data_IF_152098719665
#
_entry.id   IF_152098719665
#
_cell.length_a   1.000
_cell.length_b   1.000
_cell.length_c   1.000
_cell.angle_alpha   90.00
_cell.angle_beta   90.00
_cell.angle_gamma   90.00
#
_symmetry.space_group_name_H-M   'P 1'
#
loop_
_entity.id
_entity.type
_entity.pdbx_description
1 polymer ?
#
# COMPACT_ATOMS: atom_id res chain seq x y z
N UNK A 1 -2.97 -26.21 10.17
CA UNK A 1 -2.18 -25.10 11.26
C UNK A 1 -1.13 -24.76 10.55
N UNK A 2 0.15 -25.84 10.48
CA UNK A 2 1.15 -26.02 9.60
C UNK A 2 1.57 -25.37 8.84
N UNK A 3 0.53 -25.42 7.61
CA UNK A 3 0.66 -24.98 6.43
C UNK A 3 0.11 -23.31 6.22
N UNK A 4 -0.66 -22.96 7.05
CA UNK A 4 -1.23 -21.50 7.46
C UNK A 4 0.04 -20.84 7.82
N UNK A 5 1.15 -21.14 9.33
CA UNK A 5 2.01 -20.70 9.61
C UNK A 5 3.22 -20.55 9.08
N UNK A 6 3.33 -21.44 8.09
CA UNK A 6 4.37 -21.37 6.55
C UNK A 6 4.01 -20.18 6.29
N UNK A 7 2.84 -20.06 5.40
CA UNK A 7 2.71 -19.07 4.79
C UNK A 7 2.78 -17.89 5.26
N UNK A 8 2.14 -17.61 6.23
CA UNK A 8 2.23 -16.13 7.30
C UNK A 8 3.72 -15.83 7.90
N UNK A 9 4.95 -16.68 7.49
CA UNK A 9 5.98 -16.27 8.02
C UNK A 9 6.70 -16.09 5.81
N UNK A 10 5.96 -16.91 4.98
CA UNK A 10 6.72 -16.38 3.72
C UNK A 10 6.45 -15.39 2.87
N UNK A 11 5.31 -14.64 3.59
CA UNK A 11 4.17 -13.90 3.05
C UNK A 11 4.00 -12.59 3.55
N UNK A 12 4.08 -12.31 4.66
CA UNK A 12 3.97 -11.15 5.68
C UNK A 12 5.88 -11.13 6.12
N UNK A 13 5.74 -9.98 6.11
CA UNK A 13 7.62 -9.46 6.38
C UNK A 13 7.14 -8.88 8.10
N UNK A 14 7.98 -8.42 8.34
CA UNK A 14 8.34 -8.16 9.33
C UNK A 14 7.63 -6.62 10.15
N UNK A 15 7.32 -5.80 9.40
CA UNK A 15 6.79 -4.48 9.56
C UNK A 15 5.03 -5.15 9.20
N UNK A 16 4.50 -6.30 8.99
CA UNK A 16 3.33 -6.86 8.58
C UNK A 16 2.89 -6.43 7.33
N UNK A 17 3.84 -6.09 6.34
CA UNK A 17 2.87 -5.98 4.79
C UNK A 17 3.34 -6.54 4.24
N UNK A 18 3.09 -7.33 3.24
CA UNK A 18 2.76 -8.07 1.98
C UNK A 18 3.46 -7.47 0.82
N UNK A 19 4.31 -8.04 -0.42
CA UNK A 19 5.13 -7.47 -1.53
C UNK A 19 4.61 -7.42 -2.03
N UNK A 20 3.09 -7.30 -2.53
CA UNK A 20 2.17 -6.59 -3.63
C UNK A 20 1.94 -5.08 -3.32
N UNK A 21 2.45 -5.07 -2.29
CA UNK A 21 2.32 -3.64 -1.60
C UNK A 21 0.93 -3.16 -1.73
N UNK A 22 -0.34 -3.85 -1.99
CA UNK A 22 -1.97 -3.31 -1.79
C UNK A 22 -3.01 -3.13 -0.36
N UNK A 23 -3.07 -2.45 0.01
CA UNK A 23 -3.57 -1.65 1.21
C UNK A 23 -4.74 -2.63 1.43
N UNK A 24 -5.70 -2.61 0.30
CA UNK A 24 -6.82 -3.86 0.61
C UNK A 24 -6.67 -5.07 0.23
N UNK A 25 -5.62 -5.96 -0.32
CA UNK A 25 -5.33 -7.53 -0.51
C UNK A 25 -4.71 -7.40 0.81
N UNK A 26 -4.21 -6.42 1.69
CA UNK A 26 -3.78 -6.77 3.02
C UNK A 26 -4.87 -7.40 4.19
N UNK A 27 -6.10 -6.03 3.51
CA UNK A 27 -6.74 -6.11 4.61
C UNK A 27 -8.07 -7.63 3.98
N UNK A 28 -7.90 -7.92 3.53
CA UNK A 28 -8.38 -9.32 2.82
C UNK A 28 -7.76 -11.07 3.94
N UNK A 29 -6.37 -10.36 3.54
CA UNK A 29 -5.23 -11.33 3.87
C UNK A 29 -5.50 -11.14 5.42
N UNK A 30 -5.91 -9.95 6.38
CA UNK A 30 -5.92 -9.47 7.81
C UNK A 30 -7.32 -10.40 7.91
N UNK A 31 -8.37 -10.08 7.40
CA UNK A 31 -9.64 -10.52 7.58
C UNK A 31 -9.59 -11.93 7.63
N UNK A 32 -9.27 -13.22 6.55
CA UNK A 32 -9.07 -14.28 6.52
C UNK A 32 -8.35 -14.75 7.89
N UNK A 33 -7.19 -14.32 8.05
CA UNK A 33 -6.49 -14.49 8.59
C UNK A 33 -7.12 -14.78 10.45
N UNK A 34 -7.90 -13.70 10.84
CA UNK A 34 -8.32 -13.16 12.07
C UNK A 34 -9.81 -14.13 12.32
N UNK A 35 -10.70 -13.95 10.98
CA UNK A 35 -11.76 -15.97 10.95
C UNK A 35 -10.79 -16.57 11.26
N UNK A 36 -9.71 -17.31 10.63
CA UNK A 36 -9.18 -18.62 10.55
C UNK A 36 -8.84 -18.86 12.16
N UNK A 37 -8.52 -17.66 13.15
CA UNK A 37 -7.74 -17.69 14.32
C UNK A 37 -9.21 -17.80 15.53
N UNK A 38 -10.09 -17.45 14.82
CA UNK A 38 -11.85 -17.28 15.87
C UNK A 38 -12.12 -19.26 14.85
N UNK A 39 -11.95 -19.40 14.25
CA UNK A 39 -12.53 -20.92 14.38
C UNK A 39 -11.31 -21.56 14.67
N UNK A 40 -10.34 -21.49 14.70
CA UNK A 40 -9.53 -22.24 15.48
C UNK A 40 -9.58 -22.24 17.10
N UNK A 41 -9.82 -21.12 17.26
CA UNK A 41 -10.23 -21.04 18.97
C UNK A 41 -11.51 -21.56 19.17
N UNK A 42 -12.56 -21.88 18.89
CA UNK A 42 -13.68 -22.46 19.04
C UNK A 42 -13.50 -23.97 18.71
N UNK A 43 -12.73 -24.36 17.89
CA UNK A 43 -12.34 -25.66 17.23
C UNK A 43 -11.38 -26.59 18.61
N UNK A 44 -10.75 -25.57 19.18
CA UNK A 44 -10.02 -26.17 20.32
C UNK A 44 -8.95 -25.13 20.23
N UNK A 45 -7.60 -25.83 20.04
CA UNK A 45 -6.40 -25.31 20.32
C UNK A 45 -5.74 -24.21 19.87
N UNK A 46 -6.73 -23.34 19.11
CA UNK A 46 -6.51 -21.97 18.62
C UNK A 46 -5.56 -21.70 17.44
N UNK A 47 -5.47 -20.63 17.22
CA UNK A 47 -4.12 -20.50 16.22
C UNK A 47 -2.92 -20.59 16.33
N UNK A 48 -1.77 -20.83 15.68
CA UNK A 48 -0.59 -21.02 15.70
C UNK A 48 0.36 -19.80 16.21
N UNK A 49 1.21 -19.54 17.42
CA UNK A 49 2.30 -18.66 17.16
C UNK A 49 2.57 -17.83 15.73
N UNK A 50 2.94 -18.20 15.18
CA UNK A 50 3.13 -17.68 14.17
C UNK A 50 1.88 -17.00 13.22
N UNK A 51 0.60 -17.45 13.27
CA UNK A 51 -0.15 -16.98 12.50
C UNK A 51 -0.60 -16.13 13.59
N UNK A 52 -1.18 -16.04 14.61
CA UNK A 52 -1.58 -14.69 16.22
C UNK A 52 -0.50 -13.82 15.92
N UNK A 53 1.03 -14.43 15.48
CA UNK A 53 2.21 -12.88 15.06
C UNK A 53 1.76 -12.15 14.52
N UNK A 54 1.97 -12.71 12.56
CA UNK A 54 0.99 -12.10 11.84
C UNK A 54 -0.09 -10.88 11.96
N UNK A 55 -1.21 -11.54 12.51
CA UNK A 55 -2.48 -10.86 12.72
C UNK A 55 -2.09 -9.50 13.68
N UNK A 56 -0.93 -9.61 14.59
CA UNK A 56 -0.77 -8.49 15.76
C UNK A 56 0.36 -7.32 14.49
N UNK A 57 0.99 -7.82 13.83
CA UNK A 57 2.15 -6.94 13.00
C UNK A 57 0.94 -6.53 11.65
N UNK A 58 0.10 -6.86 10.84
CA UNK A 58 -0.46 -6.42 9.83
C UNK A 58 -1.69 -5.23 11.11
N UNK A 59 -2.18 -5.40 11.68
CA UNK A 59 -3.24 -4.80 12.36
C UNK A 59 -2.15 -3.01 12.54
N UNK A 60 -0.97 -2.78 13.01
CA UNK A 60 -0.70 -1.59 13.06
C UNK A 60 -0.37 -0.91 11.44
N UNK A 61 0.31 -1.86 10.86
CA UNK A 61 0.25 -1.76 9.16
C UNK A 61 -0.64 -1.01 8.52
N UNK A 62 -1.73 -2.07 8.96
CA UNK A 62 -3.68 -0.99 8.66
C UNK A 62 -3.80 -0.07 8.80
N UNK A 63 -3.74 0.40 10.40
CA UNK A 63 -3.93 1.90 10.52
C UNK A 63 -2.86 2.71 10.22
N UNK A 64 -1.90 2.03 10.01
CA UNK A 64 -0.93 3.43 9.30
C UNK A 64 -1.61 3.90 7.80
N UNK A 65 -1.97 2.88 7.07
CA UNK A 65 -2.40 3.07 5.28
C UNK A 65 -3.53 3.49 5.26
N UNK A 66 -4.66 4.09 7.09
CA UNK A 66 -6.02 4.30 6.82
C UNK A 66 -5.86 5.98 7.15
N UNK A 67 -6.99 6.31 6.00
CA UNK A 67 -7.08 7.92 5.90
C UNK A 67 -8.18 8.24 7.32
N UNK A 68 -7.97 9.76 7.21
CA UNK A 68 -8.38 10.02 8.21
C UNK A 68 -10.56 10.05 7.90
N UNK A 69 -11.00 9.73 7.17
CA UNK A 69 -12.26 8.89 6.83
C UNK A 69 -12.88 7.76 6.35
N UNK A 70 -11.55 6.79 7.52
CA UNK A 70 -11.62 5.49 7.74
C UNK A 70 -11.21 4.46 6.48
N UNK A 71 -11.18 5.38 5.27
CA UNK A 71 -10.91 4.52 4.07
C UNK A 71 -9.42 3.91 4.17
N UNK A 72 -9.11 2.84 3.00
CA UNK A 72 -7.83 2.37 2.75
C UNK A 72 -7.18 3.62 1.68
N UNK A 73 -5.92 3.65 1.63
CA UNK A 73 -4.84 4.25 0.56
C UNK A 73 -5.29 3.41 -0.91
N UNK A 74 -5.06 3.78 -2.26
CA UNK A 74 -5.73 3.39 -3.41
C UNK A 74 -4.18 3.17 -3.70
N UNK A 75 -3.46 2.29 -3.67
CA UNK A 75 -2.28 1.79 -4.48
C UNK A 75 -2.01 0.15 -5.22
N UNK A 76 -1.40 0.39 -6.21
CA UNK A 76 -0.87 -1.22 -6.84
C UNK A 76 -2.03 -2.06 -6.87
N UNK A 77 -3.41 -1.58 -7.53
CA UNK A 77 -4.27 -2.30 -7.91
C UNK A 77 -5.72 -2.34 -6.59
N UNK A 78 -5.17 -2.16 -5.75
CA UNK A 78 -6.17 -1.48 -4.58
C UNK A 78 -7.21 -0.56 -4.67
N UNK A 79 -8.34 -0.72 -4.01
CA UNK A 79 -9.06 0.31 -3.63
C UNK A 79 -9.11 0.66 -2.10
N UNK A 80 -10.11 1.31 -1.63
CA UNK A 80 -10.44 2.05 -0.72
C UNK A 80 -11.10 0.85 0.72
N UNK A 81 -11.63 0.12 -0.29
CA UNK A 81 -12.16 -1.39 0.66
C UNK A 81 -13.78 -0.58 0.90
N UNK A 82 -14.82 -1.19 1.18
CA UNK A 82 -15.60 -1.38 1.76
C UNK A 82 -16.07 -0.68 2.56
N UNK A 83 -17.02 0.20 2.83
CA UNK A 83 -16.93 1.46 4.15
C UNK A 83 -17.28 0.08 5.59
N UNK A 84 -16.35 0.76 6.50
CA UNK A 84 -16.63 -0.10 7.65
C UNK A 84 -16.05 -1.57 7.91
N UNK A 85 -15.51 -1.98 6.72
CA UNK A 85 -15.29 -3.44 6.58
C UNK A 85 -13.57 -2.85 7.40
N UNK A 86 -12.94 -2.28 7.20
CA UNK A 86 -11.43 -1.98 8.24
C UNK A 86 -11.47 -1.79 9.35
N UNK A 87 -12.41 -1.14 10.05
CA UNK A 87 -12.99 -0.93 10.82
C UNK A 87 -13.29 -2.08 11.65
N UNK A 88 -13.89 -2.41 11.16
CA UNK A 88 -14.86 -4.10 11.63
C UNK A 88 -13.39 -5.07 11.76
N UNK A 89 -12.50 -5.28 11.18
CA UNK A 89 -11.48 -6.00 10.75
C UNK A 89 -10.48 -5.87 12.16
N UNK A 90 -10.03 -4.33 12.23
CA UNK A 90 -9.42 -4.20 13.35
C UNK A 90 -9.73 -4.58 14.66
N UNK A 91 -11.34 -4.31 14.86
CA UNK A 91 -12.13 -4.52 16.27
C UNK A 91 -12.21 -5.65 16.64
N UNK A 92 -12.11 -6.71 15.44
CA UNK A 92 -12.41 -8.15 15.81
C UNK A 92 -11.52 -8.87 15.95
N UNK A 93 -10.01 -8.37 15.59
CA UNK A 93 -8.78 -8.56 16.00
C UNK A 93 -8.39 -8.27 17.46
N UNK A 94 -8.73 -7.76 17.78
CA UNK A 94 -8.51 -7.39 19.13
C UNK A 94 -7.13 -6.45 19.61
N UNK A 95 -6.24 -6.51 18.43
CA UNK A 95 -4.68 -5.90 18.09
C UNK A 95 -5.21 -4.16 18.69
N UNK A 96 -4.10 -3.94 19.84
CA UNK A 96 -4.29 -2.92 20.26
C UNK A 96 -2.89 -1.64 19.33
N UNK A 97 -2.19 -2.57 19.12
CA UNK A 97 -0.80 -1.96 18.55
C UNK A 97 -0.95 -0.64 18.12
N UNK A 98 -0.09 0.54 17.99
CA UNK A 98 -0.47 1.64 17.16
C UNK A 98 0.45 1.46 15.89
N UNK A 99 0.35 2.46 14.67
CA UNK A 99 1.06 2.04 13.84
C UNK A 99 2.70 2.48 14.35
N UNK A 100 3.72 1.77 13.33
CA UNK A 100 5.22 2.54 13.87
C UNK A 100 5.09 3.28 13.26
N UNK A 101 6.13 4.46 13.36
CA UNK A 101 7.13 5.33 13.02
C UNK A 101 7.57 4.86 11.79
N UNK A 102 7.71 6.09 10.77
CA UNK A 102 8.64 5.43 9.32
C UNK A 102 7.57 5.39 7.84
N UNK A 103 8.33 4.25 7.35
CA UNK A 103 7.27 3.68 6.42
C UNK A 103 6.53 2.15 6.01
N UNK A 104 5.13 2.29 5.92
CA UNK A 104 4.82 1.04 6.17
C UNK A 104 4.34 0.52 4.94
N UNK A 105 4.63 -1.08 4.69
CA UNK A 105 4.86 -1.59 3.23
C UNK A 105 5.02 -0.36 1.86
N UNK A 106 6.38 0.35 1.97
CA UNK A 106 6.76 1.75 1.29
C UNK A 106 5.98 2.83 1.19
N UNK A 107 4.97 2.96 1.71
CA UNK A 107 4.18 4.21 1.94
C UNK A 107 4.72 4.71 2.80
N UNK A 108 4.76 6.34 2.84
CA UNK A 108 4.84 7.44 4.10
C UNK A 108 3.54 8.01 4.21
N UNK A 109 2.79 7.93 5.60
CA UNK A 109 2.02 8.79 6.41
C UNK A 109 1.98 10.19 6.88
N UNK A 110 1.62 11.24 6.53
CA UNK A 110 1.20 12.69 7.38
C UNK A 110 0.13 12.60 7.84
N UNK A 111 -0.15 12.98 8.84
CA UNK A 111 -1.13 13.39 9.58
C UNK A 111 -0.88 14.77 10.63
N UNK A 112 -1.79 15.51 10.20
CA UNK A 112 -2.41 16.79 11.12
C UNK A 112 -3.93 16.88 11.35
N UNK A 113 -4.37 16.89 12.40
CA UNK A 113 -5.64 17.14 13.21
C UNK A 113 -6.34 16.20 12.32
N UNK A 114 -7.66 16.81 11.80
CA UNK A 114 -8.30 15.77 10.90
C UNK A 114 -7.73 15.11 9.43
N UNK A 115 -6.91 16.04 8.68
CA UNK A 115 -5.80 15.92 7.44
C UNK A 115 -5.02 14.43 7.83
N UNK A 116 -5.01 13.90 6.66
CA UNK A 116 -3.92 13.11 6.24
C UNK A 116 -3.51 12.28 4.83
N UNK A 117 -2.72 12.53 4.43
CA UNK A 117 -1.87 12.13 3.55
C UNK A 117 -1.11 10.88 3.23
N UNK A 118 -1.05 10.03 2.53
CA UNK A 118 -0.13 8.96 2.24
C UNK A 118 0.56 8.87 0.59
N UNK A 119 1.59 9.03 0.92
CA UNK A 119 2.51 8.82 -0.29
C UNK A 119 2.97 7.39 -0.56
N UNK A 120 3.27 7.29 -2.06
CA UNK A 120 3.89 5.96 -2.18
C UNK A 120 5.47 6.20 -2.39
N UNK A 121 6.26 5.77 -1.29
CA UNK A 121 7.78 6.51 -1.07
C UNK A 121 8.81 5.15 -1.34
N UNK A 122 8.01 4.35 -2.04
CA UNK A 122 8.96 3.01 -2.10
C UNK A 122 9.19 2.79 -4.21
N UNK A 123 10.06 1.64 -4.01
CA UNK A 123 10.17 0.75 -5.99
C UNK A 123 8.68 0.74 -6.28
N UNK A 124 7.87 0.34 -7.10
CA UNK A 124 7.03 -0.63 -7.49
C UNK A 124 7.43 -2.05 -7.47
N UNK A 125 6.10 -3.15 -6.83
CA UNK A 125 6.63 -4.32 -6.66
C UNK A 125 6.95 -5.17 -7.79
N UNK A 126 8.41 -5.55 -7.97
CA UNK A 126 8.74 -6.71 -8.83
C UNK A 126 7.90 -8.20 -8.94
N UNK A 127 8.57 -8.88 -9.49
CA UNK A 127 8.30 -10.35 -9.98
C UNK A 127 7.11 -10.79 -9.59
N UNK A 128 6.55 -11.88 -9.39
CA UNK A 128 5.07 -12.32 -8.96
C UNK A 128 4.15 -11.03 -8.37
N UNK A 129 5.14 -10.16 -7.76
CA UNK A 129 3.85 -9.60 -6.86
C UNK A 129 3.70 -7.66 -7.37
N UNK A 130 4.89 -7.54 -8.47
CA UNK A 130 4.21 -6.54 -10.01
C UNK A 130 3.40 -7.03 -10.91
N UNK A 131 2.59 -7.63 -11.25
CA UNK A 131 1.65 -7.97 -11.83
C UNK A 131 0.66 -7.13 -12.22
N UNK A 132 0.60 -6.28 -10.73
CA UNK A 132 -0.66 -5.31 -10.51
C UNK A 132 0.01 -4.22 -9.60
N UNK A 133 1.35 -4.20 -10.14
CA UNK A 133 2.21 -2.70 -9.48
C UNK A 133 1.45 -1.49 -10.84
N UNK A 134 1.39 -0.51 -9.69
CA UNK A 134 1.08 0.84 -10.62
C UNK A 134 2.66 1.66 -11.05
N UNK A 135 2.78 2.34 -11.55
CA UNK A 135 3.84 3.43 -12.18
C UNK A 135 3.65 4.73 -11.18
N UNK A 136 3.56 4.13 -9.89
CA UNK A 136 2.80 5.36 -9.23
C UNK A 136 3.92 5.96 -8.06
N UNK A 137 5.02 6.16 -8.20
CA UNK A 137 5.90 6.38 -7.58
C UNK A 137 5.92 7.80 -6.55
N UNK A 138 6.08 8.00 -5.87
CA UNK A 138 6.15 9.37 -5.25
C UNK A 138 4.44 10.39 -5.36
N UNK A 139 3.73 9.38 -5.98
CA UNK A 139 2.06 9.47 -6.15
C UNK A 139 1.37 9.73 -4.53
N UNK A 140 0.86 10.82 -4.37
CA UNK A 140 0.06 10.53 -3.05
C UNK A 140 -1.48 10.58 -2.97
N UNK A 141 -2.05 10.44 -1.85
CA UNK A 141 -3.44 10.76 -1.54
C UNK A 141 -3.82 11.52 -0.46
N UNK A 142 -4.92 12.61 -0.52
CA UNK A 142 -4.83 13.77 0.61
C UNK A 142 -6.28 13.52 0.85
N UNK A 143 -6.59 13.32 2.15
CA UNK A 143 -8.23 13.45 2.57
C UNK A 143 -8.08 14.62 4.25
N UNK A 144 -9.28 15.43 4.26
CA UNK A 144 -9.54 16.35 5.23
C UNK A 144 -10.88 16.24 5.77
N UNK A 145 -10.37 15.56 7.18
CA UNK A 145 -11.84 15.10 8.09
C UNK A 145 -11.95 13.60 6.89
N UNK A 146 -13.25 14.25 6.66
CA UNK A 146 -14.30 12.87 5.93
C UNK A 146 -14.41 12.91 5.14
N UNK A 147 -13.54 13.77 3.99
CA UNK A 147 -13.73 14.59 2.52
C UNK A 147 -12.32 13.99 2.15
N UNK A 148 -12.26 13.01 1.03
CA UNK A 148 -11.24 13.09 0.29
C UNK A 148 -11.23 13.81 -0.78
N UNK A 149 -9.85 14.52 -0.68
CA UNK A 149 -9.47 15.68 -1.68
C UNK A 149 -8.48 15.13 -3.23
N UNK A 150 -7.76 14.74 -2.75
CA UNK A 150 -6.93 13.94 -3.89
C UNK A 150 -6.68 12.67 -3.65
N UNK A 151 -7.13 11.77 -4.40
CA UNK A 151 -7.58 10.08 -4.57
C UNK A 151 -6.87 9.55 -5.98
N UNK A 152 -6.45 8.40 -5.73
CA UNK A 152 -5.85 7.24 -7.14
C UNK A 152 -6.91 7.08 -7.79
N UNK A 153 -7.06 6.96 -9.04
CA UNK A 153 -7.94 6.09 -9.47
C UNK A 153 -8.25 4.82 -9.31
N UNK A 154 -7.25 3.97 -8.18
CA UNK A 154 -7.53 2.70 -7.77
C UNK A 154 -7.55 1.55 -8.79
N UNK A 155 -8.18 0.65 -8.98
CA UNK A 155 -7.94 -0.72 -9.64
C UNK A 155 -7.84 -0.41 -10.95
N UNK A 156 -9.04 0.29 -11.56
CA UNK A 156 -9.58 0.31 -12.85
C UNK A 156 -10.47 -1.06 -13.29
N UNK A 157 -10.12 -2.20 -12.24
CA UNK A 157 -10.95 -3.34 -12.76
C UNK A 157 -12.32 -3.68 -12.92
N UNK A 158 -13.15 -2.88 -12.42
CA UNK A 158 -14.76 -2.88 -12.59
C UNK A 158 -14.95 -2.25 -14.11
N UNK A 159 -14.01 -1.71 -14.39
CA UNK A 159 -14.44 -1.16 -15.85
C UNK A 159 -13.37 -2.46 -17.05
N UNK A 160 -13.17 -2.87 -16.49
CA UNK A 160 -12.24 -4.11 -17.54
C UNK A 160 -11.07 -3.83 -17.94
N UNK A 161 -10.81 -4.85 -18.64
CA UNK A 161 -8.49 -5.27 -18.54
C UNK A 161 -8.11 -3.88 -19.37
N UNK A 162 -9.05 -3.35 -20.10
CA UNK A 162 -8.20 -1.71 -20.85
C UNK A 162 -8.11 -0.84 -20.10
N UNK A 163 -9.17 -0.51 -18.65
CA UNK A 163 -9.26 -0.10 -17.91
C UNK A 163 -7.86 0.17 -16.42
N UNK A 164 -8.17 -1.42 -16.39
CA UNK A 164 -7.08 -1.94 -15.54
C UNK A 164 -5.40 -1.90 -15.91
N UNK A 165 -5.56 -1.83 -17.05
CA UNK A 165 -4.08 -0.98 -17.75
C UNK A 165 -3.82 0.34 -17.76
N UNK A 166 -4.91 0.70 -18.07
CA UNK A 166 -4.70 2.16 -18.21
C UNK A 166 -4.63 2.96 -16.49
N UNK A 167 -5.70 2.41 -15.56
CA UNK A 167 -4.85 2.51 -14.40
C UNK A 167 -4.11 3.00 -13.69
N UNK A 168 -2.75 2.07 -14.27
CA UNK A 168 -1.28 1.71 -13.84
C UNK A 168 -0.73 2.38 -13.98
N UNK A 169 -0.67 3.39 -15.13
CA UNK A 169 0.21 4.25 -15.64
C UNK A 169 0.43 6.02 -14.90
N UNK A 170 1.43 6.30 -14.75
CA UNK A 170 2.08 7.34 -14.09
C UNK A 170 0.98 8.78 -14.47
N UNK A 171 -0.01 8.66 -15.49
CA UNK A 171 -0.65 10.41 -15.75
C UNK A 171 -2.14 9.67 -15.27
N UNK A 172 -2.08 8.73 -14.27
CA UNK A 172 -3.68 8.26 -13.91
C UNK A 172 -3.60 8.45 -12.42
N UNK A 173 -2.27 9.17 -11.93
CA UNK A 173 -1.84 9.65 -10.50
C UNK A 173 -1.36 11.02 -10.18
N UNK A 174 -1.58 10.84 -8.78
CA UNK A 174 -1.29 12.63 -7.83
C UNK A 174 0.16 12.72 -8.38
N UNK A 175 1.20 12.71 -9.16
CA UNK A 175 2.64 12.58 -8.97
C UNK A 175 2.87 13.38 -10.53
N UNK A 176 4.89 14.13 -10.65
CA UNK A 176 4.79 14.26 -11.70
C UNK A 176 5.11 13.18 -12.76
N UNK A 177 4.22 13.85 -14.03
CA UNK A 177 4.58 13.38 -15.45
C UNK A 177 5.08 13.59 -16.50
N UNK A 178 5.89 12.73 -17.03
CA UNK A 178 6.36 13.50 -18.84
C UNK A 178 5.35 12.72 -19.56
N UNK A 179 4.88 13.49 -20.75
CA UNK A 179 3.43 13.21 -21.61
C UNK A 179 4.04 11.62 -22.54
N UNK A 180 3.36 10.74 -22.26
CA UNK A 180 3.72 9.52 -22.89
C UNK A 180 4.53 8.75 -22.64
N UNK A 181 5.35 8.90 -21.12
CA UNK A 181 6.43 8.79 -20.88
C UNK A 181 5.79 8.40 -18.78
N UNK A 182 5.56 7.05 -18.73
CA UNK A 182 5.33 7.11 -17.19
C UNK A 182 6.54 6.69 -16.39
N UNK A 183 7.38 6.89 -15.41
CA UNK A 183 7.83 6.66 -14.28
C UNK A 183 8.61 5.20 -14.49
N UNK A 184 7.42 3.81 -14.38
CA UNK A 184 7.87 2.83 -14.42
C UNK A 184 6.83 2.34 -15.77
N UNK A 185 7.88 1.54 -16.46
CA UNK A 185 6.80 0.84 -17.86
C UNK A 185 7.02 -0.52 -18.22
N UNK A 186 5.90 -1.18 -18.71
CA UNK A 186 5.15 -2.44 -18.95
C UNK A 186 6.57 -2.99 -20.08
N UNK A 187 6.65 -4.33 -19.58
CA UNK A 187 7.43 -4.88 -20.52
C UNK A 187 6.73 -4.78 -22.16
N UNK A 188 7.32 -5.17 -23.20
CA UNK A 188 7.10 -5.20 -24.85
C UNK A 188 6.25 -6.93 -24.55
N UNK A 189 6.64 -8.08 -23.90
CA UNK A 189 5.81 -9.00 -23.98
C UNK A 189 5.30 -8.94 -22.87
N UNK A 190 3.97 -9.60 -23.06
CA UNK A 190 2.53 -10.06 -22.72
C UNK A 190 2.60 -10.61 -21.04
N UNK A 191 3.22 -10.13 -20.26
CA UNK A 191 3.35 -10.44 -18.98
C UNK A 191 2.26 -9.75 -17.83
N UNK A 192 2.02 -8.63 -18.59
CA UNK A 192 1.57 -7.06 -17.71
C UNK A 192 2.92 -6.49 -16.64
N UNK A 193 3.77 -7.08 -16.41
CA UNK A 193 4.53 -6.37 -15.66
C UNK A 193 5.47 -5.11 -16.36
N UNK A 194 5.11 -4.48 -14.76
CA UNK A 194 6.66 -3.47 -14.71
C UNK A 194 8.01 -3.91 -15.15
N UNK A 195 8.89 -3.50 -16.12
CA UNK A 195 10.08 -4.23 -16.19
C UNK A 195 10.97 -2.86 -16.16
N UNK A 196 10.07 -1.79 -16.73
CA UNK A 196 10.81 -0.47 -16.55
C UNK A 196 11.03 0.48 -15.38
N UNK A 197 11.04 -0.70 -14.13
CA UNK A 197 10.81 0.64 -12.85
C UNK A 197 11.52 1.69 -12.40
N UNK A 198 10.74 2.50 -12.01
CA UNK A 198 11.44 3.94 -11.02
C UNK A 198 11.58 3.30 -9.74
N UNK A 199 12.96 3.57 -9.47
CA UNK A 199 13.97 3.98 -7.84
C UNK A 199 13.59 5.01 -7.31
N UNK A 200 13.12 4.15 -5.89
CA UNK A 200 13.42 5.78 -4.81
C UNK A 200 14.88 5.95 -4.59
N UNK A 201 15.46 7.18 -4.74
CA UNK A 201 16.46 7.54 -5.02
C UNK A 201 16.82 8.51 -3.29
N UNK A 202 15.53 8.81 -2.72
CA UNK A 202 15.94 9.49 -1.23
C UNK A 202 14.77 9.65 -1.10
N UNK A 203 14.48 9.17 0.38
CA UNK A 203 13.49 9.07 1.36
C UNK A 203 13.98 9.92 2.47
N UNK A 204 13.70 11.31 3.11
CA UNK A 204 13.62 12.14 4.17
C UNK A 204 12.40 12.47 4.60
N UNK A 205 12.53 11.67 6.12
CA UNK A 205 10.95 12.30 6.89
C UNK A 205 11.94 13.42 8.19
N UNK A 206 10.82 14.66 8.43
CA UNK A 206 11.23 15.45 9.88
C UNK A 206 10.20 15.49 10.14
N UNK A 207 9.95 15.55 11.52
CA UNK A 207 8.95 16.83 12.51
C UNK A 207 9.90 17.70 12.98
N UNK A 208 9.39 19.04 12.62
CA UNK A 208 9.96 20.46 13.43
C UNK A 208 8.40 21.04 13.98
N UNK A 209 9.15 21.86 14.21
CA UNK A 209 7.94 23.26 15.10
C UNK A 209 6.88 23.43 13.92
N UNK A 210 7.64 23.51 12.57
CA UNK A 210 6.67 24.20 11.38
C UNK A 210 5.91 22.85 11.03
N UNK A 211 5.67 21.85 11.49
CA UNK A 211 5.02 20.34 11.43
C UNK A 211 5.85 19.05 10.55
N UNK A 212 5.34 18.70 9.75
CA UNK A 212 5.59 17.23 9.23
C UNK A 212 6.54 17.86 7.87
N UNK A 213 7.61 17.09 7.35
CA UNK A 213 8.33 17.29 6.68
C UNK A 213 8.54 15.98 5.93
N UNK A 214 8.40 15.55 4.59
CA UNK A 214 8.81 14.76 3.69
C UNK A 214 9.26 15.35 1.93
N UNK A 215 10.50 14.82 1.90
CA UNK A 215 11.32 15.00 0.94
C UNK A 215 11.23 13.95 0.44
N UNK A 216 11.31 13.32 -0.99
CA UNK A 216 11.22 12.30 -2.05
C UNK A 216 12.23 12.55 -3.09
N UNK A 217 12.71 11.53 -3.49
CA UNK A 217 12.85 11.64 -5.22
C UNK A 217 12.94 10.10 -5.71
N UNK A 218 13.22 10.28 -7.06
CA UNK A 218 12.77 8.98 -7.61
C UNK A 218 13.67 9.39 -9.05
N UNK A 219 13.96 8.19 -9.77
CA UNK A 219 14.98 8.20 -10.90
C UNK A 219 14.26 7.63 -12.12
N UNK A 220 12.98 7.79 -12.23
CA UNK A 220 12.70 6.57 -13.43
C UNK A 220 12.68 7.10 -15.05
N UNK A 221 13.12 8.64 -15.43
CA UNK A 221 13.27 8.99 -15.79
C UNK A 221 14.75 9.34 -16.59
N UNK A 222 15.16 8.92 -15.39
CA UNK A 222 17.00 9.30 -15.62
C UNK A 222 17.36 8.69 -16.74
N UNK A 223 17.57 6.97 -17.28
CA UNK A 223 17.87 6.78 -18.27
C UNK A 223 17.27 7.08 -19.66
N UNK A 224 15.83 7.56 -19.45
CA UNK A 224 15.49 8.39 -21.09
C UNK A 224 15.36 9.41 -21.33
N UNK A 225 15.51 10.51 -20.22
CA UNK A 225 15.25 11.47 -20.22
C UNK A 225 16.45 12.57 -19.32
N UNK A 226 17.49 12.25 -18.59
CA UNK A 226 18.31 12.74 -17.42
C UNK A 226 17.68 13.21 -16.56
N UNK A 227 16.32 13.20 -16.15
CA UNK A 227 15.70 13.56 -15.24
C UNK A 227 15.34 12.63 -13.63
N UNK A 228 15.89 13.19 -12.44
CA UNK A 228 15.51 12.97 -11.57
C UNK A 228 14.22 13.81 -10.97
N UNK A 229 12.94 13.01 -10.80
CA UNK A 229 11.89 14.20 -10.05
C UNK A 229 11.84 13.63 -8.48
N UNK A 230 12.47 15.05 -7.76
CA UNK A 230 12.22 14.92 -6.44
C UNK A 230 10.78 16.19 -6.21
N UNK A 231 10.00 15.60 -4.51
CA UNK A 231 8.82 15.93 -4.26
C UNK A 231 8.98 16.77 -2.61
#
# INVERSE_FOLDING_TARGET
AAALARDCAAEIDAEGGIQTRNPEELLEVFTLLTWAAQALAEAGPGGTPAHLAAIERIAPALRALRHADGGLARFHGGGRGLAGRLDLALANAGVKALAHPGLTMGFARLSGGRTSVVVDAADPPGGRAGRLAHASTLAFELTSGRRPVVVNCGSGTPFGPAWQRASRATASHSTLAIEGFSSSRFGARSNEALVDSAHVVLVRQAVGEAGHHLVLAQDGWSATHGLTHSR
#
